data_IF_437330714428
#
_entry.id   IF_437330714428
#
_cell.length_a   1.000
_cell.length_b   1.000
_cell.length_c   1.000
_cell.angle_alpha   90.00
_cell.angle_beta   90.00
_cell.angle_gamma   90.00
#
_symmetry.space_group_name_H-M   'P 1'
#
loop_
_entity.id
_entity.type
_entity.pdbx_description
1 polymer ?
2 branched ?
3 non-polymer ?
4 non-polymer ?
5 water ?
#
# COMPACT_ATOMS: atom_id res chain seq x y z
N UNK A 23 7.89 0.62 16.28
CA UNK A 23 6.73 -0.24 16.45
C UNK A 23 5.56 0.15 15.57
N UNK A 24 4.86 -0.87 15.10
CA UNK A 24 3.82 -0.63 14.13
C UNK A 24 2.59 -0.02 14.74
N UNK A 25 2.06 0.98 14.06
CA UNK A 25 0.78 1.52 14.38
C UNK A 25 -0.26 0.44 14.16
N UNK A 26 -1.26 0.41 15.00
CA UNK A 26 -2.26 -0.64 14.85
C UNK A 26 -3.09 -0.55 13.56
N UNK A 27 -3.00 -1.57 12.75
CA UNK A 27 -3.79 -1.61 11.53
C UNK A 27 -5.29 -1.55 11.83
N UNK A 28 -5.69 -2.06 12.97
CA UNK A 28 -7.08 -2.12 13.35
C UNK A 28 -7.77 -0.78 13.43
N UNK A 29 -7.01 0.25 13.72
CA UNK A 29 -7.50 1.62 13.76
C UNK A 29 -7.53 2.31 12.40
N UNK A 30 -6.93 1.66 11.40
CA UNK A 30 -6.83 2.17 10.05
C UNK A 30 -8.02 1.89 9.12
N UNK A 31 -8.16 2.71 8.10
CA UNK A 31 -9.10 2.47 7.04
C UNK A 31 -8.32 2.51 5.73
N UNK A 32 -8.60 1.60 4.82
CA UNK A 32 -7.93 1.57 3.54
C UNK A 32 -8.86 1.80 2.35
N UNK A 33 -8.41 2.66 1.45
CA UNK A 33 -9.11 2.96 0.22
C UNK A 33 -8.14 2.96 -0.93
N UNK A 34 -8.64 2.73 -2.11
CA UNK A 34 -7.79 2.69 -3.27
C UNK A 34 -8.45 3.26 -4.52
N UNK A 35 -7.61 3.74 -5.42
CA UNK A 35 -8.05 4.25 -6.70
C UNK A 35 -8.69 3.15 -7.54
N UNK A 36 -8.23 1.93 -7.33
CA UNK A 36 -8.69 0.76 -8.05
C UNK A 36 -8.59 -0.45 -7.15
N UNK A 37 -9.60 -1.28 -7.15
CA UNK A 37 -9.60 -2.50 -6.42
C UNK A 37 -10.52 -3.49 -7.11
N UNK A 38 -10.13 -4.74 -7.01
CA UNK A 38 -10.83 -5.83 -7.61
C UNK A 38 -11.76 -6.29 -6.55
N UNK A 39 -12.93 -6.76 -6.92
CA UNK A 39 -13.95 -7.13 -5.94
C UNK A 39 -13.51 -8.34 -5.13
N UNK A 40 -14.27 -8.72 -4.12
CA UNK A 40 -13.89 -9.78 -3.21
C UNK A 40 -14.18 -11.17 -3.77
N UNK A 41 -13.18 -11.81 -4.34
CA UNK A 41 -13.37 -13.09 -4.99
C UNK A 41 -12.71 -14.14 -4.20
N UNK A 42 -12.53 -13.83 -2.93
CA UNK A 42 -11.80 -14.69 -2.08
C UNK A 42 -10.73 -13.95 -1.32
N UNK A 43 -9.52 -14.25 -1.70
CA UNK A 43 -8.32 -13.71 -1.09
C UNK A 43 -7.86 -12.42 -1.76
N UNK A 44 -8.70 -11.85 -2.62
CA UNK A 44 -8.48 -10.58 -3.29
C UNK A 44 -9.82 -9.97 -3.63
N UNK A 45 -9.91 -8.69 -3.99
CA UNK A 45 -8.82 -7.74 -4.11
C UNK A 45 -9.11 -6.39 -3.49
N UNK A 46 -9.99 -6.37 -2.52
CA UNK A 46 -10.40 -5.13 -1.90
C UNK A 46 -9.24 -4.49 -1.14
N UNK A 47 -9.25 -3.18 -1.06
CA UNK A 47 -8.18 -2.44 -0.40
C UNK A 47 -8.00 -2.84 1.07
N UNK A 48 -9.11 -3.15 1.74
CA UNK A 48 -9.09 -3.47 3.15
C UNK A 48 -8.28 -4.72 3.43
N UNK A 49 -8.12 -5.54 2.42
CA UNK A 49 -7.30 -6.73 2.53
C UNK A 49 -5.82 -6.42 2.71
N UNK A 50 -5.42 -5.19 2.45
CA UNK A 50 -4.03 -4.83 2.62
C UNK A 50 -3.67 -4.58 4.08
N UNK A 51 -4.68 -4.46 4.93
CA UNK A 51 -4.44 -4.17 6.32
C UNK A 51 -5.18 -5.08 7.27
N UNK A 52 -5.49 -6.28 6.83
CA UNK A 52 -6.26 -7.18 7.64
C UNK A 52 -5.44 -8.10 8.53
N UNK A 53 -4.14 -7.99 8.45
CA UNK A 53 -3.31 -8.86 9.23
C UNK A 53 -3.14 -10.29 8.75
N UNK A 54 -3.52 -10.55 7.52
CA UNK A 54 -3.38 -11.87 6.96
C UNK A 54 -2.51 -11.83 5.71
N UNK A 55 -1.43 -12.57 5.68
CA UNK A 55 -0.56 -12.55 4.53
C UNK A 55 -1.17 -13.20 3.25
N UNK A 56 -2.20 -14.00 3.43
CA UNK A 56 -2.85 -14.72 2.35
C UNK A 56 -3.93 -13.93 1.63
N UNK A 57 -4.22 -12.75 2.10
CA UNK A 57 -5.22 -11.91 1.50
C UNK A 57 -4.57 -10.66 0.94
N UNK A 58 -5.00 -10.24 -0.23
CA UNK A 58 -4.36 -9.13 -0.89
C UNK A 58 -5.31 -8.10 -1.49
N UNK A 59 -4.87 -6.87 -1.49
CA UNK A 59 -5.41 -5.84 -2.33
C UNK A 59 -4.80 -6.05 -3.74
N UNK A 60 -5.60 -5.91 -4.78
CA UNK A 60 -5.16 -6.00 -6.14
C UNK A 60 -5.94 -4.98 -6.97
N UNK A 61 -5.28 -4.26 -7.85
CA UNK A 61 -5.90 -3.27 -8.73
C UNK A 61 -6.80 -3.96 -9.75
N UNK A 62 -7.83 -3.27 -10.23
CA UNK A 62 -8.83 -3.84 -11.13
C UNK A 62 -8.19 -4.45 -12.32
N UNK A 63 -8.56 -5.68 -12.57
CA UNK A 63 -8.07 -6.33 -13.75
C UNK A 63 -9.16 -6.78 -14.67
N UNK A 64 -10.41 -6.48 -14.33
CA UNK A 64 -11.55 -6.55 -15.26
C UNK A 64 -12.39 -5.25 -15.47
N UNK A 65 -12.19 -4.68 -16.62
CA UNK A 65 -11.05 -5.06 -17.39
C UNK A 65 -9.98 -4.28 -16.64
N UNK A 66 -8.74 -4.46 -17.02
CA UNK A 66 -7.63 -3.85 -16.31
C UNK A 66 -7.63 -2.31 -16.17
N UNK A 67 -7.31 -1.74 -14.99
CA UNK A 67 -7.15 -0.31 -14.96
C UNK A 67 -5.65 -0.09 -14.88
N UNK A 68 -5.11 0.65 -15.84
CA UNK A 68 -3.67 0.86 -15.86
C UNK A 68 -3.06 1.72 -14.75
N UNK A 69 -1.80 1.43 -14.48
CA UNK A 69 -1.03 2.20 -13.53
C UNK A 69 -0.81 3.58 -14.14
N UNK A 70 -0.62 4.58 -13.31
CA UNK A 70 -0.54 4.44 -11.85
C UNK A 70 -1.85 4.27 -11.08
N UNK A 71 -1.77 3.64 -9.93
CA UNK A 71 -2.88 3.50 -9.03
C UNK A 71 -2.34 3.60 -7.63
N UNK A 72 -3.19 3.88 -6.67
CA UNK A 72 -2.75 4.05 -5.30
C UNK A 72 -3.65 3.45 -4.26
N UNK A 73 -3.08 3.26 -3.09
CA UNK A 73 -3.80 2.89 -1.94
C UNK A 73 -3.46 3.85 -0.79
N UNK A 74 -4.50 4.32 -0.12
CA UNK A 74 -4.42 5.22 1.02
C UNK A 74 -4.86 4.58 2.31
N UNK A 75 -4.04 4.75 3.32
CA UNK A 75 -4.31 4.30 4.64
C UNK A 75 -4.60 5.52 5.52
N UNK A 76 -5.78 5.57 6.07
CA UNK A 76 -6.12 6.55 7.07
C UNK A 76 -5.64 5.91 8.36
N UNK A 77 -4.73 6.58 9.03
CA UNK A 77 -4.08 6.07 10.23
C UNK A 77 -4.92 5.93 11.51
N UNK A 78 -5.99 6.67 11.61
CA UNK A 78 -6.74 6.74 12.83
C UNK A 78 -6.31 7.79 13.86
N UNK A 79 -5.63 8.80 13.38
CA UNK A 79 -5.11 9.88 14.18
C UNK A 79 -3.85 10.45 13.57
N UNK A 80 -3.27 11.45 14.22
CA UNK A 80 -2.04 12.07 13.77
C UNK A 80 -0.88 11.46 14.53
N UNK A 81 0.04 10.90 13.79
CA UNK A 81 1.21 10.27 14.35
C UNK A 81 2.47 10.76 13.67
N UNK A 82 3.59 10.70 14.35
CA UNK A 82 4.83 10.98 13.70
C UNK A 82 5.43 9.64 13.22
N UNK A 83 5.58 9.51 11.92
CA UNK A 83 6.00 8.25 11.32
C UNK A 83 7.34 8.27 10.62
N UNK A 84 8.03 7.15 10.65
CA UNK A 84 9.35 7.09 10.06
C UNK A 84 9.65 5.85 9.21
N UNK A 85 8.73 4.92 9.16
CA UNK A 85 8.93 3.70 8.41
C UNK A 85 7.62 3.12 7.83
N UNK A 86 7.76 2.44 6.71
CA UNK A 86 6.66 1.83 6.00
C UNK A 86 7.13 0.49 5.46
N UNK A 87 6.28 -0.52 5.55
CA UNK A 87 6.59 -1.79 4.96
C UNK A 87 5.50 -2.28 4.01
N UNK A 88 5.94 -2.88 2.92
CA UNK A 88 5.11 -3.46 1.90
C UNK A 88 5.43 -4.94 1.80
N UNK A 89 4.45 -5.77 2.11
CA UNK A 89 4.57 -7.19 1.93
C UNK A 89 3.77 -7.64 0.72
N UNK A 90 4.49 -8.16 -0.25
CA UNK A 90 3.84 -8.65 -1.44
C UNK A 90 3.08 -9.95 -1.16
N UNK A 91 2.29 -10.33 -2.14
CA UNK A 91 1.55 -11.55 -2.18
C UNK A 91 2.53 -12.65 -2.22
N UNK A 92 2.06 -13.83 -1.85
CA UNK A 92 2.85 -15.04 -1.79
C UNK A 92 2.46 -15.96 -2.90
N UNK A 93 3.42 -16.64 -3.48
CA UNK A 93 3.12 -17.70 -4.41
C UNK A 93 2.79 -17.34 -5.82
N UNK A 94 2.76 -16.07 -6.09
CA UNK A 94 2.58 -15.56 -7.40
C UNK A 94 3.19 -14.17 -7.33
N UNK A 95 3.46 -13.59 -8.48
CA UNK A 95 4.08 -12.29 -8.53
C UNK A 95 3.27 -11.18 -9.13
N UNK A 96 2.11 -11.46 -9.68
CA UNK A 96 1.42 -10.42 -10.35
C UNK A 96 1.05 -9.26 -9.44
N UNK A 97 1.37 -8.07 -9.88
CA UNK A 97 1.14 -6.90 -9.11
C UNK A 97 2.20 -6.55 -8.11
N UNK A 98 3.25 -7.35 -7.99
CA UNK A 98 4.31 -6.97 -7.08
C UNK A 98 4.84 -5.64 -7.54
N UNK A 99 4.89 -4.67 -6.65
CA UNK A 99 5.25 -3.31 -7.02
C UNK A 99 6.74 -3.10 -7.12
N UNK A 100 7.16 -2.59 -8.26
CA UNK A 100 8.54 -2.38 -8.53
C UNK A 100 9.01 -0.91 -8.59
N UNK A 101 8.07 0.02 -8.72
CA UNK A 101 8.33 1.46 -8.66
C UNK A 101 7.20 2.15 -7.93
N UNK A 102 7.54 2.96 -6.96
CA UNK A 102 6.61 3.56 -6.02
C UNK A 102 6.85 5.05 -5.71
N UNK A 103 5.84 5.68 -5.13
CA UNK A 103 5.99 6.90 -4.37
C UNK A 103 5.23 6.69 -3.09
N UNK A 104 5.68 7.32 -2.04
CA UNK A 104 4.96 7.37 -0.78
C UNK A 104 4.68 8.84 -0.47
N UNK A 105 3.43 9.09 -0.17
CA UNK A 105 2.93 10.41 0.14
C UNK A 105 2.27 10.39 1.51
N UNK A 106 2.23 11.55 2.13
CA UNK A 106 1.51 11.71 3.38
C UNK A 106 0.59 12.91 3.34
N UNK A 107 -0.42 12.86 4.18
CA UNK A 107 -1.33 13.98 4.37
C UNK A 107 -1.62 14.14 5.84
N UNK A 108 -1.86 15.37 6.25
CA UNK A 108 -2.33 15.61 7.60
C UNK A 108 -3.81 16.00 7.68
N UNK A 109 -4.45 16.16 6.54
CA UNK A 109 -5.84 16.59 6.48
C UNK A 109 -6.81 15.71 5.67
N UNK A 110 -6.28 14.71 5.02
CA UNK A 110 -7.02 13.80 4.19
C UNK A 110 -7.22 14.34 2.79
N UNK A 111 -6.75 15.54 2.54
CA UNK A 111 -6.92 16.20 1.26
C UNK A 111 -5.60 16.50 0.56
N UNK A 112 -4.75 17.21 1.23
CA UNK A 112 -3.48 17.58 0.67
C UNK A 112 -2.40 16.52 0.95
N UNK A 113 -1.76 16.04 -0.10
CA UNK A 113 -0.71 15.06 0.08
C UNK A 113 0.64 15.63 -0.36
N UNK A 114 1.71 15.17 0.25
CA UNK A 114 3.07 15.54 -0.09
C UNK A 114 3.94 14.30 -0.25
N UNK A 115 4.80 14.27 -1.25
CA UNK A 115 5.66 13.12 -1.46
C UNK A 115 6.81 13.05 -0.48
N UNK A 116 7.00 11.91 0.17
CA UNK A 116 8.10 11.78 1.10
C UNK A 116 9.12 10.72 0.71
N UNK A 117 8.76 9.89 -0.23
CA UNK A 117 9.66 8.85 -0.67
C UNK A 117 9.32 8.39 -2.08
N UNK A 118 10.33 7.99 -2.81
CA UNK A 118 10.14 7.44 -4.13
C UNK A 118 11.31 6.53 -4.50
N UNK A 119 11.05 5.53 -5.31
CA UNK A 119 12.06 4.57 -5.66
C UNK A 119 11.60 3.29 -6.32
N UNK A 120 12.48 2.31 -6.28
CA UNK A 120 12.33 1.04 -6.91
C UNK A 120 12.47 -0.09 -5.93
N UNK A 121 11.77 -1.17 -6.21
CA UNK A 121 11.80 -2.37 -5.46
C UNK A 121 11.99 -3.53 -6.45
N UNK A 122 12.64 -4.59 -6.01
CA UNK A 122 12.73 -5.81 -6.82
C UNK A 122 11.35 -6.50 -6.80
N UNK A 123 11.12 -7.41 -7.72
CA UNK A 123 9.83 -8.05 -7.86
C UNK A 123 9.63 -9.31 -7.04
N UNK A 124 10.55 -9.61 -6.17
CA UNK A 124 10.43 -10.75 -5.34
C UNK A 124 9.38 -10.55 -4.24
N UNK A 125 9.06 -11.64 -3.57
CA UNK A 125 8.06 -11.71 -2.54
C UNK A 125 8.51 -11.15 -1.21
N UNK A 126 9.72 -10.69 -1.16
CA UNK A 126 10.28 -10.22 0.07
C UNK A 126 9.66 -8.91 0.57
N UNK A 127 9.69 -8.73 1.87
CA UNK A 127 9.17 -7.54 2.48
C UNK A 127 10.00 -6.34 2.02
N UNK A 128 9.37 -5.27 1.59
CA UNK A 128 10.09 -4.07 1.23
C UNK A 128 9.87 -3.00 2.31
N UNK A 129 10.96 -2.39 2.75
CA UNK A 129 10.96 -1.43 3.83
C UNK A 129 11.47 -0.07 3.40
N UNK A 130 10.71 0.95 3.76
CA UNK A 130 11.06 2.33 3.52
C UNK A 130 11.29 3.01 4.86
N UNK A 131 12.38 3.75 4.95
CA UNK A 131 12.69 4.56 6.11
C UNK A 131 12.85 6.00 5.64
N UNK A 132 12.35 6.91 6.44
CA UNK A 132 12.35 8.29 6.07
C UNK A 132 12.38 9.12 7.33
N UNK A 133 12.73 10.38 7.17
CA UNK A 133 12.73 11.30 8.27
C UNK A 133 11.36 11.38 8.93
N UNK A 134 11.34 11.47 10.23
CA UNK A 134 10.08 11.46 10.93
C UNK A 134 9.19 12.60 10.46
N UNK A 135 7.93 12.28 10.19
CA UNK A 135 6.99 13.24 9.68
C UNK A 135 5.57 12.99 10.20
N UNK A 136 4.83 14.06 10.46
CA UNK A 136 3.45 13.94 10.91
C UNK A 136 2.52 13.53 9.81
N UNK A 137 1.65 12.59 10.08
CA UNK A 137 0.69 12.19 9.09
C UNK A 137 -0.58 11.62 9.71
N UNK A 138 -1.69 11.83 9.04
CA UNK A 138 -2.93 11.17 9.35
C UNK A 138 -3.27 10.10 8.27
N UNK A 139 -2.64 10.24 7.12
CA UNK A 139 -2.81 9.34 6.01
C UNK A 139 -1.49 9.05 5.34
N UNK A 140 -1.31 7.85 4.83
CA UNK A 140 -0.17 7.49 4.01
C UNK A 140 -0.72 6.89 2.71
N UNK A 141 -0.19 7.32 1.59
CA UNK A 141 -0.60 6.84 0.28
C UNK A 141 0.58 6.23 -0.43
N UNK A 142 0.40 4.98 -0.84
CA UNK A 142 1.36 4.26 -1.62
C UNK A 142 0.88 4.31 -3.06
N UNK A 143 1.71 4.88 -3.90
CA UNK A 143 1.42 5.02 -5.28
C UNK A 143 2.25 3.99 -6.05
N UNK A 144 1.56 3.18 -6.82
CA UNK A 144 2.20 2.19 -7.64
C UNK A 144 2.34 2.67 -9.08
N UNK A 145 3.56 2.97 -9.47
CA UNK A 145 3.92 3.37 -10.82
C UNK A 145 4.24 2.23 -11.79
N UNK A 146 4.77 1.16 -11.27
CA UNK A 146 5.19 -0.04 -11.98
C UNK A 146 4.89 -1.26 -11.12
N UNK A 147 4.41 -2.33 -11.71
CA UNK A 147 4.24 -3.59 -11.02
C UNK A 147 4.24 -4.78 -11.97
N UNK A 148 4.53 -5.96 -11.47
CA UNK A 148 4.56 -7.10 -12.34
C UNK A 148 3.21 -7.28 -13.03
N UNK A 149 3.26 -7.43 -14.33
CA UNK A 149 2.09 -7.65 -15.12
C UNK A 149 1.25 -6.44 -15.43
N UNK A 150 1.71 -5.25 -15.07
CA UNK A 150 0.94 -4.04 -15.25
C UNK A 150 -0.10 -3.81 -14.18
N UNK A 151 -0.06 -4.60 -13.12
CA UNK A 151 -0.99 -4.50 -11.98
C UNK A 151 -0.24 -4.06 -10.75
N UNK A 152 -0.99 -3.75 -9.70
CA UNK A 152 -0.47 -3.49 -8.36
C UNK A 152 -1.23 -4.36 -7.33
N UNK A 153 -0.52 -4.97 -6.42
CA UNK A 153 -1.14 -5.72 -5.35
C UNK A 153 -0.34 -5.66 -4.07
N UNK A 154 -0.95 -5.92 -2.92
CA UNK A 154 -0.25 -5.97 -1.66
C UNK A 154 -0.91 -6.91 -0.68
N UNK A 155 -0.15 -7.80 -0.07
CA UNK A 155 -0.68 -8.60 1.00
C UNK A 155 -0.88 -7.81 2.30
N UNK A 156 0.15 -7.12 2.73
CA UNK A 156 0.07 -6.34 3.94
C UNK A 156 0.85 -5.03 3.90
N UNK A 157 0.26 -3.96 4.39
CA UNK A 157 0.93 -2.69 4.51
C UNK A 157 0.97 -2.27 5.99
N UNK A 158 2.12 -1.82 6.46
CA UNK A 158 2.29 -1.35 7.80
C UNK A 158 3.03 -0.01 7.87
N UNK A 159 2.72 0.76 8.91
CA UNK A 159 3.25 2.08 9.13
C UNK A 159 3.77 2.11 10.56
N UNK A 160 4.94 2.68 10.74
CA UNK A 160 5.67 2.64 11.98
C UNK A 160 6.04 4.03 12.48
N UNK A 161 5.96 4.18 13.78
CA UNK A 161 6.36 5.37 14.49
C UNK A 161 7.58 5.07 15.36
X LIG B 1 -3.58 -16.34 -15.80
X LIG B 1 -3.55 -15.29 -14.68
X LIG B 1 -2.80 -15.79 -13.44
X LIG B 1 -3.21 -17.22 -13.03
X LIG B 1 -3.09 -18.11 -14.28
X LIG B 1 -3.33 -19.59 -13.98
X LIG B 1 -4.47 -15.91 -16.80
X LIG B 1 -2.89 -14.14 -15.17
X LIG B 1 -2.70 -14.88 -12.34
X LIG B 1 -4.51 -17.25 -12.46
X LIG B 1 -3.95 -17.62 -15.30
X LIG B 1 -2.16 -20.14 -13.41
X LIG B 2 -3.86 -14.12 -11.93
X LIG B 2 -3.73 -13.91 -10.40
X LIG B 2 -4.60 -12.77 -9.84
X LIG B 2 -4.50 -11.53 -10.72
X LIG B 2 -4.88 -11.88 -12.16
X LIG B 2 -4.81 -10.65 -13.05
X LIG B 2 -3.04 -16.00 -9.30
X LIG B 2 -3.51 -17.26 -8.63
X LIG B 2 -4.00 -15.18 -9.72
X LIG B 2 -4.21 -12.42 -8.50
X LIG B 2 -3.17 -10.98 -10.66
X LIG B 2 -3.98 -12.89 -12.67
X LIG B 2 -5.24 -10.97 -14.38
X LIG B 2 -1.85 -15.76 -9.44
X LIG C 1 -3.87 -9.13 3.84
X LIG D 1 -9.31 9.95 5.71
#
# INVERSE_FOLDING_TARGET
MGSSHHHHHHSSGLVPRGSHMASALPQGNMKATATSEHPDVGNEGLAKFAIDGKENTIWHTKYNPVEELPQSITLELGGSYEINKFTYLPRSGAKNGNITKYELHVSEDGNNFRKISEGNWDDSGSLKTLKFNSTKATHVKLVALEGVGGFASAAELNVFA
GAL C1 C2 C3 C4 C5 C6 O1 O2 O3 O4 O5 O6
NGA C1 C2 C3 C4 C5 C6 C7 C8 N2 O3 O4 O5 O6 O7
CA CA
NA NA
#
